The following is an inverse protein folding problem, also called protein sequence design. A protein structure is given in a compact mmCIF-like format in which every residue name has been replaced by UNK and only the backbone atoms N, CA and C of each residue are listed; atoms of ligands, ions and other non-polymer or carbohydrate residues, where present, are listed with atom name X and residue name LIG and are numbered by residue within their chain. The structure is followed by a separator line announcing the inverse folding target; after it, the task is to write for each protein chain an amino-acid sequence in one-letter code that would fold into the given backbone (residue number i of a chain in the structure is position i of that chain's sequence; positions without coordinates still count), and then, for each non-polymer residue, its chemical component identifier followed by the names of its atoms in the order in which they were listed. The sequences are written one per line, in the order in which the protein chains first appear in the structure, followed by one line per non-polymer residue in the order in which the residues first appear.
data_IF_851293268235
#
_entry.id   IF_851293268235
#
_cell.length_a   1.000
_cell.length_b   1.000
_cell.length_c   1.000
_cell.angle_alpha   90.00
_cell.angle_beta   90.00
_cell.angle_gamma   90.00
#
_symmetry.space_group_name_H-M   'P 1'
#
loop_
_entity.id
_entity.type
_entity.pdbx_description
1 polymer ?
2 water ?
#
# COMPACT_ATOMS: atom_id res chain seq x y z
N UNK A 13 13.16 21.84 -4.35
CA UNK A 13 14.36 21.32 -3.67
C UNK A 13 14.00 20.87 -2.25
N UNK A 14 14.22 19.58 -1.93
CA UNK A 14 13.77 19.11 -0.61
C UNK A 14 14.38 19.91 0.53
N UNK A 15 13.62 20.13 1.58
CA UNK A 15 14.13 20.78 2.77
C UNK A 15 15.34 20.01 3.30
N UNK A 16 16.36 20.74 3.75
CA UNK A 16 17.53 20.09 4.31
C UNK A 16 17.19 19.38 5.61
N UNK A 17 17.89 18.28 5.88
CA UNK A 17 17.68 17.58 7.14
C UNK A 17 17.98 18.50 8.33
N UNK A 18 17.23 18.28 9.40
CA UNK A 18 17.32 19.10 10.60
C UNK A 18 17.93 18.29 11.73
N UNK A 19 18.62 18.99 12.63
CA UNK A 19 19.17 18.36 13.83
C UNK A 19 18.09 18.02 14.84
N UNK A 20 18.31 16.94 15.57
CA UNK A 20 17.39 16.54 16.62
C UNK A 20 18.16 15.72 17.63
N UNK A 21 17.54 15.47 18.77
CA UNK A 21 18.19 14.72 19.83
C UNK A 21 17.77 13.28 19.64
N UNK A 22 18.74 12.43 19.29
CA UNK A 22 18.45 11.02 18.99
C UNK A 22 18.05 10.26 20.23
N UNK A 23 16.88 9.64 20.18
CA UNK A 23 16.38 8.86 21.32
C UNK A 23 16.08 7.42 20.93
N UNK A 24 15.79 7.24 19.65
CA UNK A 24 15.41 5.92 19.10
C UNK A 24 16.36 5.54 17.98
N UNK A 25 16.93 4.35 18.07
CA UNK A 25 17.94 3.90 17.13
C UNK A 25 17.53 2.53 16.65
N UNK A 26 17.58 2.35 15.32
CA UNK A 26 17.24 1.10 14.70
C UNK A 26 18.44 0.19 14.64
N UNK A 27 18.18 -1.09 14.85
CA UNK A 27 19.17 -2.14 14.70
C UNK A 27 18.82 -2.89 13.43
N UNK A 28 19.77 -2.93 12.49
CA UNK A 28 19.56 -3.59 11.19
C UNK A 28 19.80 -5.09 11.38
N UNK A 29 18.73 -5.86 11.23
CA UNK A 29 18.84 -7.32 11.42
C UNK A 29 19.29 -8.05 10.15
N UNK A 30 18.64 -7.78 9.02
CA UNK A 30 19.10 -8.35 7.77
C UNK A 30 18.69 -7.46 6.64
N UNK A 31 19.38 -7.59 5.51
CA UNK A 31 18.96 -6.90 4.28
C UNK A 31 19.17 -7.81 3.08
N UNK A 32 18.24 -7.73 2.15
CA UNK A 32 18.29 -8.55 0.96
C UNK A 32 17.84 -7.65 -0.20
N UNK A 33 18.53 -7.76 -1.32
CA UNK A 33 18.16 -6.99 -2.51
C UNK A 33 17.19 -7.84 -3.28
N UNK A 34 16.09 -7.25 -3.70
CA UNK A 34 15.18 -7.96 -4.57
C UNK A 34 15.08 -7.23 -5.88
N UNK A 35 15.74 -7.79 -6.88
CA UNK A 35 15.70 -7.24 -8.22
C UNK A 35 16.04 -5.77 -8.20
N UNK A 36 15.35 -4.98 -9.02
CA UNK A 36 15.51 -3.52 -9.15
C UNK A 36 14.48 -2.72 -8.35
N UNK A 37 13.82 -3.36 -7.39
CA UNK A 37 12.82 -2.68 -6.57
C UNK A 37 11.68 -2.17 -7.43
N UNK A 38 11.45 -0.87 -7.41
CA UNK A 38 10.29 -0.27 -8.08
C UNK A 38 10.62 0.05 -9.53
N UNK A 39 11.90 -0.09 -9.88
CA UNK A 39 12.32 0.17 -11.24
C UNK A 39 11.90 1.56 -11.66
N UNK A 40 11.24 1.66 -12.81
CA UNK A 40 10.77 2.95 -13.34
C UNK A 40 9.26 3.15 -13.15
N UNK A 41 8.65 2.29 -12.35
CA UNK A 41 7.22 2.42 -12.04
C UNK A 41 6.94 3.75 -11.39
N UNK A 42 5.78 4.33 -11.67
CA UNK A 42 5.27 5.48 -10.91
C UNK A 42 4.43 5.04 -9.72
N UNK A 43 3.87 3.83 -9.81
CA UNK A 43 3.11 3.26 -8.70
C UNK A 43 4.08 2.44 -7.84
N UNK A 44 3.57 1.62 -6.92
CA UNK A 44 4.44 0.97 -5.94
C UNK A 44 4.16 -0.53 -5.83
N UNK A 45 5.22 -1.32 -5.73
CA UNK A 45 5.11 -2.74 -5.37
C UNK A 45 5.39 -2.82 -3.88
N UNK A 46 4.52 -3.51 -3.17
CA UNK A 46 4.56 -3.56 -1.71
C UNK A 46 4.86 -4.98 -1.24
N UNK A 47 5.92 -5.16 -0.42
CA UNK A 47 6.11 -6.51 0.17
C UNK A 47 4.99 -6.84 1.15
N UNK A 48 4.78 -8.13 1.35
CA UNK A 48 3.73 -8.57 2.23
C UNK A 48 4.24 -9.77 3.04
N UNK A 49 3.76 -9.87 4.27
CA UNK A 49 4.11 -10.96 5.15
C UNK A 49 2.95 -11.95 5.31
N UNK A 50 3.26 -13.26 5.34
CA UNK A 50 2.31 -14.25 5.77
C UNK A 50 3.05 -15.19 6.69
N UNK A 51 2.66 -15.19 7.96
CA UNK A 51 3.33 -16.00 8.95
C UNK A 51 4.75 -15.53 9.14
N UNK A 52 5.66 -16.48 9.08
CA UNK A 52 7.06 -16.18 9.29
C UNK A 52 7.79 -15.82 8.01
N UNK A 53 7.07 -15.60 6.90
CA UNK A 53 7.73 -15.31 5.63
C UNK A 53 7.33 -13.92 5.12
N UNK A 54 8.27 -13.19 4.53
CA UNK A 54 7.99 -11.96 3.80
C UNK A 54 8.27 -12.14 2.31
N UNK A 55 7.34 -11.64 1.49
CA UNK A 55 7.39 -11.86 0.05
C UNK A 55 7.51 -10.52 -0.62
N UNK A 56 8.41 -10.43 -1.60
CA UNK A 56 8.65 -9.15 -2.24
C UNK A 56 8.82 -9.30 -3.73
N UNK A 57 8.30 -8.34 -4.50
CA UNK A 57 8.46 -8.38 -5.94
C UNK A 57 9.15 -7.12 -6.40
N UNK A 58 9.67 -7.22 -7.62
CA UNK A 58 10.38 -6.12 -8.23
C UNK A 58 9.91 -5.91 -9.66
N UNK A 59 10.19 -4.72 -10.19
CA UNK A 59 9.63 -4.31 -11.47
C UNK A 59 10.19 -5.18 -12.58
N UNK A 60 11.40 -5.69 -12.39
CA UNK A 60 12.02 -6.56 -13.39
C UNK A 60 11.39 -7.93 -13.41
N UNK A 61 10.59 -8.27 -12.42
CA UNK A 61 9.93 -9.57 -12.46
C UNK A 61 10.50 -10.56 -11.47
N UNK A 62 11.50 -10.14 -10.71
CA UNK A 62 12.03 -10.99 -9.66
C UNK A 62 11.16 -10.97 -8.43
N UNK A 63 10.81 -12.16 -7.96
CA UNK A 63 9.97 -12.31 -6.78
C UNK A 63 10.69 -13.23 -5.81
N UNK A 64 10.64 -12.87 -4.53
CA UNK A 64 11.35 -13.63 -3.51
C UNK A 64 10.51 -13.90 -2.28
N UNK A 65 10.81 -15.03 -1.63
CA UNK A 65 10.25 -15.37 -0.34
C UNK A 65 11.43 -15.50 0.63
N UNK A 66 11.32 -14.79 1.74
CA UNK A 66 12.44 -14.62 2.68
C UNK A 66 11.93 -14.91 4.06
N UNK A 67 12.68 -15.72 4.81
CA UNK A 67 12.36 -15.92 6.21
C UNK A 67 12.50 -14.55 6.86
N UNK A 68 11.43 -14.07 7.50
CA UNK A 68 11.31 -12.65 7.83
C UNK A 68 12.09 -12.26 9.07
N UNK A 69 12.55 -13.27 9.80
CA UNK A 69 13.39 -12.98 10.96
C UNK A 69 14.89 -13.19 10.70
N UNK A 70 15.24 -14.07 9.78
CA UNK A 70 16.65 -14.38 9.56
C UNK A 70 17.19 -13.80 8.28
N UNK A 71 16.31 -13.51 7.33
CA UNK A 71 16.76 -13.05 6.06
C UNK A 71 17.17 -14.14 5.12
N UNK A 72 16.99 -15.40 5.52
CA UNK A 72 17.34 -16.54 4.68
C UNK A 72 16.41 -16.53 3.48
N UNK A 73 16.96 -16.62 2.27
CA UNK A 73 16.14 -16.74 1.07
C UNK A 73 15.52 -18.13 0.95
N UNK A 74 14.19 -18.18 0.92
CA UNK A 74 13.49 -19.47 0.81
C UNK A 74 13.32 -19.88 -0.63
N UNK A 75 12.99 -18.92 -1.46
CA UNK A 75 12.95 -19.14 -2.89
C UNK A 75 13.00 -17.82 -3.64
N UNK A 76 13.52 -17.87 -4.87
CA UNK A 76 13.45 -16.75 -5.81
C UNK A 76 12.83 -17.25 -7.10
N UNK A 77 12.09 -16.37 -7.77
CA UNK A 77 11.55 -16.68 -9.08
C UNK A 77 11.74 -15.48 -9.99
N UNK A 78 12.36 -15.69 -11.14
CA UNK A 78 12.54 -14.64 -12.13
C UNK A 78 11.53 -14.78 -13.25
N UNK A 79 10.51 -13.93 -13.19
CA UNK A 79 9.37 -14.06 -14.08
C UNK A 79 9.67 -13.53 -15.46
N UNK A 80 10.67 -12.66 -15.52
CA UNK A 80 11.06 -12.05 -16.78
C UNK A 80 9.85 -11.46 -17.49
N UNK A 81 9.19 -10.56 -16.78
CA UNK A 81 8.25 -9.68 -17.41
C UNK A 81 7.90 -8.63 -16.40
N UNK A 82 7.49 -7.45 -16.90
CA UNK A 82 7.19 -6.23 -16.15
C UNK A 82 6.10 -6.28 -15.09
N UNK A 83 6.53 -6.62 -13.89
CA UNK A 83 5.60 -6.69 -12.79
C UNK A 83 5.25 -5.26 -12.38
N UNK A 84 3.95 -5.01 -12.20
CA UNK A 84 3.44 -3.66 -11.94
C UNK A 84 2.48 -3.63 -10.79
N UNK A 85 2.09 -4.78 -10.31
CA UNK A 85 1.18 -4.80 -9.19
C UNK A 85 1.63 -5.94 -8.34
N UNK A 86 1.68 -5.70 -7.05
CA UNK A 86 2.18 -6.75 -6.20
C UNK A 86 2.43 -6.41 -4.76
N UNK A 87 3.19 -7.34 -4.21
CA UNK A 87 2.69 -8.62 -3.69
C UNK A 87 1.36 -8.87 -3.00
N UNK A 88 0.52 -9.68 -3.64
CA UNK A 88 -0.60 -10.30 -2.94
C UNK A 88 -0.17 -11.66 -2.40
N UNK A 89 -0.64 -12.04 -1.23
CA UNK A 89 -0.29 -13.35 -0.70
C UNK A 89 -1.43 -13.90 0.15
N UNK A 90 -1.53 -15.22 0.17
CA UNK A 90 -2.42 -15.86 1.11
C UNK A 90 -2.83 -17.21 0.59
N UNK A 91 -3.16 -18.09 1.52
CA UNK A 91 -3.83 -19.34 1.17
C UNK A 91 -3.08 -20.15 0.12
N UNK A 92 -1.76 -20.07 0.17
CA UNK A 92 -0.91 -20.88 -0.67
C UNK A 92 -0.46 -20.23 -1.97
N UNK A 93 -0.82 -18.97 -2.20
CA UNK A 93 -0.41 -18.30 -3.42
C UNK A 93 0.30 -16.99 -3.12
N UNK A 94 1.25 -16.65 -3.99
CA UNK A 94 1.80 -15.31 -4.08
C UNK A 94 1.34 -14.77 -5.43
N UNK A 95 0.89 -13.51 -5.49
CA UNK A 95 0.22 -12.98 -6.68
C UNK A 95 0.78 -11.65 -7.13
N UNK A 96 0.99 -11.53 -8.43
CA UNK A 96 1.45 -10.27 -9.02
C UNK A 96 0.67 -9.98 -10.28
N UNK A 97 0.69 -8.72 -10.68
CA UNK A 97 0.10 -8.29 -11.96
C UNK A 97 1.20 -7.70 -12.79
N UNK A 98 0.97 -7.66 -14.10
CA UNK A 98 1.95 -7.14 -15.04
C UNK A 98 1.32 -5.98 -15.82
N UNK A 99 2.18 -5.19 -16.43
CA UNK A 99 1.74 -4.07 -17.27
C UNK A 99 1.06 -4.54 -18.54
N UNK A 100 1.16 -5.83 -18.82
CA UNK A 100 0.55 -6.43 -20.00
C UNK A 100 -0.83 -6.94 -19.64
N UNK A 101 -1.15 -6.86 -18.35
CA UNK A 101 -2.45 -7.28 -17.88
C UNK A 101 -2.43 -8.72 -17.43
N UNK A 102 -1.26 -9.30 -17.23
CA UNK A 102 -1.21 -10.66 -16.72
C UNK A 102 -1.37 -10.65 -15.22
N UNK A 103 -2.08 -11.66 -14.69
CA UNK A 103 -2.08 -11.94 -13.27
C UNK A 103 -1.41 -13.30 -13.13
N UNK A 104 -0.36 -13.36 -12.36
CA UNK A 104 0.44 -14.56 -12.24
C UNK A 104 0.40 -15.01 -10.80
N UNK A 105 0.10 -16.29 -10.63
CA UNK A 105 0.04 -16.94 -9.35
C UNK A 105 1.22 -17.89 -9.19
N UNK A 106 1.93 -17.74 -8.07
CA UNK A 106 3.06 -18.58 -7.75
C UNK A 106 2.77 -19.38 -6.47
N UNK A 107 3.36 -20.56 -6.34
CA UNK A 107 3.13 -21.35 -5.14
C UNK A 107 3.87 -20.66 -4.01
N UNK A 108 3.20 -20.50 -2.88
CA UNK A 108 3.75 -19.71 -1.81
C UNK A 108 4.93 -20.42 -1.18
N UNK A 109 4.93 -21.74 -1.25
CA UNK A 109 5.96 -22.51 -0.56
C UNK A 109 7.21 -22.71 -1.40
N UNK A 110 7.07 -22.73 -2.73
CA UNK A 110 8.20 -23.05 -3.60
C UNK A 110 8.53 -22.03 -4.66
N UNK A 111 7.59 -21.12 -4.91
CA UNK A 111 7.76 -20.11 -5.96
C UNK A 111 7.43 -20.61 -7.35
N UNK A 112 6.98 -21.84 -7.47
CA UNK A 112 6.67 -22.40 -8.77
C UNK A 112 5.45 -21.68 -9.35
N UNK A 113 5.51 -21.33 -10.62
CA UNK A 113 4.37 -20.71 -11.28
C UNK A 113 3.22 -21.70 -11.35
N UNK A 114 2.03 -21.26 -10.92
CA UNK A 114 0.83 -22.11 -10.93
C UNK A 114 -0.08 -21.83 -12.12
N UNK A 115 -0.32 -20.55 -12.38
CA UNK A 115 -1.08 -20.16 -13.57
C UNK A 115 -0.88 -18.69 -13.88
N UNK A 116 -1.35 -18.34 -15.08
CA UNK A 116 -1.28 -16.96 -15.54
C UNK A 116 -2.61 -16.70 -16.20
N UNK A 117 -3.22 -15.56 -15.87
CA UNK A 117 -4.46 -15.14 -16.52
C UNK A 117 -4.30 -13.75 -17.11
N UNK A 118 -4.56 -13.63 -18.41
CA UNK A 118 -4.48 -12.33 -19.09
C UNK A 118 -5.80 -11.65 -18.85
N UNK A 119 -5.70 -10.46 -18.29
CA UNK A 119 -6.87 -9.71 -17.95
C UNK A 119 -6.92 -8.47 -18.90
N UNK A 120 -8.10 -7.83 -18.97
CA UNK A 120 -8.46 -6.69 -19.82
C UNK A 120 -7.63 -5.42 -19.80
N UNK A 121 -6.74 -5.25 -18.83
CA UNK A 121 -6.23 -3.92 -18.53
C UNK A 121 -5.03 -4.10 -17.61
N UNK A 122 -4.18 -3.09 -17.48
CA UNK A 122 -2.99 -3.18 -16.65
C UNK A 122 -3.39 -3.44 -15.19
N UNK A 123 -2.56 -4.16 -14.47
CA UNK A 123 -2.80 -4.39 -13.06
C UNK A 123 -1.71 -3.66 -12.27
N UNK A 124 -2.09 -2.60 -11.55
CA UNK A 124 -1.12 -1.70 -10.93
C UNK A 124 -1.11 -1.83 -9.41
N UNK A 125 -1.76 -2.88 -8.91
CA UNK A 125 -1.84 -3.08 -7.46
C UNK A 125 -1.86 -4.57 -7.15
N UNK A 126 -1.64 -4.91 -5.89
CA UNK A 126 -1.61 -6.30 -5.48
C UNK A 126 -2.97 -6.99 -5.53
N UNK A 127 -3.06 -8.12 -6.24
CA UNK A 127 -4.32 -8.87 -6.10
C UNK A 127 -4.55 -9.37 -4.67
N UNK A 128 -5.81 -9.56 -4.27
CA UNK A 128 -6.13 -10.13 -2.96
C UNK A 128 -6.64 -11.53 -3.15
N UNK A 129 -6.56 -12.34 -2.11
CA UNK A 129 -7.15 -13.68 -2.22
C UNK A 129 -7.75 -14.16 -0.92
N UNK A 130 -8.84 -14.91 -1.03
CA UNK A 130 -9.38 -15.62 0.12
C UNK A 130 -9.19 -17.14 -0.02
N UNK A 131 -8.39 -17.54 -1.00
CA UNK A 131 -8.09 -18.94 -1.22
C UNK A 131 -9.07 -19.63 -2.14
N UNK A 132 -10.19 -18.97 -2.42
CA UNK A 132 -11.16 -19.47 -3.39
C UNK A 132 -11.20 -18.60 -4.65
N UNK A 133 -11.16 -17.28 -4.43
CA UNK A 133 -11.17 -16.30 -5.52
C UNK A 133 -9.99 -15.37 -5.30
N UNK A 134 -9.37 -14.97 -6.41
CA UNK A 134 -8.35 -13.95 -6.42
C UNK A 134 -9.04 -12.72 -7.00
N UNK A 135 -8.98 -11.60 -6.27
CA UNK A 135 -9.65 -10.37 -6.70
C UNK A 135 -8.61 -9.43 -7.26
N UNK A 136 -8.84 -8.97 -8.47
CA UNK A 136 -7.87 -8.11 -9.06
C UNK A 136 -8.52 -6.82 -9.49
N UNK A 137 -7.85 -5.73 -9.14
CA UNK A 137 -8.40 -4.44 -9.44
C UNK A 137 -7.55 -3.84 -10.57
N UNK A 138 -8.19 -3.44 -11.65
CA UNK A 138 -7.46 -3.00 -12.82
C UNK A 138 -7.36 -1.47 -12.89
N UNK A 139 -6.44 -1.03 -13.72
CA UNK A 139 -6.15 0.40 -13.92
C UNK A 139 -7.43 1.12 -14.33
N UNK A 140 -8.31 0.41 -15.05
CA UNK A 140 -9.54 1.04 -15.58
C UNK A 140 -10.79 0.76 -14.74
N UNK A 141 -10.59 0.52 -13.46
CA UNK A 141 -11.69 0.47 -12.48
C UNK A 141 -12.62 -0.76 -12.61
N UNK A 142 -12.07 -1.88 -13.05
CA UNK A 142 -12.78 -3.15 -12.92
C UNK A 142 -12.26 -3.91 -11.73
N UNK A 143 -13.15 -4.69 -11.13
CA UNK A 143 -12.78 -5.73 -10.21
C UNK A 143 -13.11 -7.02 -10.91
N UNK A 144 -12.13 -7.88 -11.01
CA UNK A 144 -12.27 -9.18 -11.61
C UNK A 144 -11.94 -10.25 -10.57
N UNK A 145 -12.83 -11.24 -10.47
CA UNK A 145 -12.64 -12.41 -9.61
C UNK A 145 -12.23 -13.60 -10.44
N UNK A 146 -11.09 -14.16 -10.09
CA UNK A 146 -10.49 -15.28 -10.78
C UNK A 146 -10.53 -16.46 -9.86
N UNK A 147 -10.76 -17.65 -10.41
CA UNK A 147 -10.58 -18.88 -9.61
C UNK A 147 -9.15 -19.05 -9.08
N UNK A 148 -9.01 -19.24 -7.77
CA UNK A 148 -7.66 -19.34 -7.17
C UNK A 148 -6.89 -20.55 -7.65
N UNK A 149 -7.61 -21.61 -8.04
CA UNK A 149 -6.96 -22.84 -8.49
C UNK A 149 -6.42 -22.77 -9.90
N UNK A 150 -7.16 -22.11 -10.81
CA UNK A 150 -6.81 -22.13 -12.23
C UNK A 150 -6.58 -20.79 -12.91
N UNK A 151 -7.07 -19.71 -12.29
CA UNK A 151 -7.06 -18.38 -12.91
C UNK A 151 -8.26 -18.01 -13.77
N UNK A 152 -9.16 -18.98 -14.00
CA UNK A 152 -10.33 -18.81 -14.85
C UNK A 152 -11.21 -17.71 -14.25
N UNK A 153 -11.78 -16.87 -15.10
CA UNK A 153 -12.64 -15.82 -14.62
C UNK A 153 -13.90 -16.36 -13.99
N UNK A 154 -14.19 -15.91 -12.78
CA UNK A 154 -15.44 -16.23 -12.09
C UNK A 154 -16.50 -15.15 -12.24
N UNK A 155 -16.07 -13.90 -12.12
CA UNK A 155 -16.96 -12.74 -12.22
C UNK A 155 -16.25 -11.46 -12.56
N UNK A 156 -17.01 -10.46 -12.99
CA UNK A 156 -16.42 -9.15 -13.22
C UNK A 156 -17.38 -8.09 -12.75
N UNK A 157 -16.83 -7.06 -12.14
CA UNK A 157 -17.62 -5.94 -11.69
C UNK A 157 -17.09 -4.70 -12.36
N UNK A 158 -17.93 -4.14 -13.22
CA UNK A 158 -17.50 -3.09 -14.11
C UNK A 158 -18.61 -2.07 -14.09
N UNK A 159 -18.50 -1.10 -13.21
CA UNK A 159 -19.37 0.06 -13.23
C UNK A 159 -18.51 1.20 -13.74
N UNK A 160 -17.35 0.83 -14.29
CA UNK A 160 -16.19 1.70 -14.38
C UNK A 160 -16.53 3.21 -14.29
N UNK A 161 -17.16 3.79 -15.32
CA UNK A 161 -17.37 3.18 -16.63
C UNK A 161 -16.26 3.56 -17.61
N UNK A 162 -15.76 4.82 -17.51
CA UNK A 162 -14.52 5.30 -18.14
C UNK A 162 -13.37 5.19 -17.12
N UNK A 163 -12.29 5.99 -17.13
CA UNK A 163 -11.94 6.99 -18.13
C UNK A 163 -10.44 6.88 -18.45
N UNK A 164 -10.08 7.21 -19.68
CA UNK A 164 -8.74 6.94 -20.20
C UNK A 164 -7.61 7.76 -19.54
N UNK A 165 -7.96 8.86 -18.86
CA UNK A 165 -6.93 9.70 -18.28
C UNK A 165 -6.73 9.50 -16.78
N UNK A 166 -7.35 8.48 -16.21
CA UNK A 166 -7.11 8.18 -14.80
C UNK A 166 -6.55 6.78 -14.75
N UNK A 167 -5.60 6.54 -13.86
CA UNK A 167 -5.19 5.19 -13.52
C UNK A 167 -5.46 4.89 -12.07
N UNK A 168 -6.21 3.83 -11.81
CA UNK A 168 -6.50 3.42 -10.45
C UNK A 168 -5.35 2.56 -9.98
N UNK A 169 -4.71 2.96 -8.90
CA UNK A 169 -3.60 2.20 -8.35
C UNK A 169 -3.96 1.63 -6.98
N UNK A 170 -5.22 1.75 -6.57
CA UNK A 170 -5.66 1.15 -5.30
C UNK A 170 -5.65 -0.37 -5.32
N UNK A 171 -5.34 -0.97 -4.17
CA UNK A 171 -5.38 -2.41 -4.01
C UNK A 171 -6.69 -2.82 -3.38
N UNK A 172 -7.25 -3.93 -3.83
CA UNK A 172 -8.47 -4.44 -3.27
C UNK A 172 -8.19 -5.13 -1.93
N UNK A 173 -9.16 -5.07 -1.01
CA UNK A 173 -9.01 -5.77 0.26
C UNK A 173 -10.18 -6.69 0.46
N UNK A 174 -9.92 -7.87 0.99
CA UNK A 174 -11.00 -8.78 1.35
C UNK A 174 -11.30 -8.62 2.83
N UNK A 175 -12.56 -8.35 3.16
CA UNK A 175 -12.92 -8.20 4.55
C UNK A 175 -13.48 -9.53 4.95
N UNK A 176 -14.77 -9.75 4.81
CA UNK A 176 -15.26 -11.07 5.17
C UNK A 176 -15.56 -11.79 3.87
N UNK A 177 -16.84 -11.80 3.57
CA UNK A 177 -17.29 -12.22 2.27
C UNK A 177 -17.32 -11.04 1.29
N UNK A 178 -16.73 -9.90 1.68
CA UNK A 178 -16.69 -8.73 0.81
C UNK A 178 -15.30 -8.41 0.27
N UNK A 179 -15.24 -7.96 -0.98
CA UNK A 179 -14.04 -7.34 -1.52
C UNK A 179 -14.30 -5.83 -1.54
N UNK A 180 -13.39 -5.04 -0.95
CA UNK A 180 -13.50 -3.58 -0.96
C UNK A 180 -12.48 -2.94 -1.91
N UNK A 181 -12.87 -1.84 -2.54
CA UNK A 181 -11.96 -1.19 -3.48
C UNK A 181 -12.26 0.29 -3.56
N UNK A 182 -11.22 1.11 -3.61
CA UNK A 182 -11.35 2.51 -3.91
C UNK A 182 -10.99 2.73 -5.37
N UNK A 183 -12.01 3.07 -6.14
CA UNK A 183 -11.83 3.23 -7.56
C UNK A 183 -11.28 4.59 -7.96
N UNK A 184 -10.66 4.64 -9.12
CA UNK A 184 -10.13 5.90 -9.62
C UNK A 184 -11.23 6.96 -9.77
N UNK A 185 -12.46 6.51 -9.98
CA UNK A 185 -13.56 7.43 -10.21
C UNK A 185 -13.96 8.13 -8.91
N UNK A 186 -13.44 7.67 -7.79
CA UNK A 186 -13.68 8.37 -6.54
C UNK A 186 -14.69 7.66 -5.67
N UNK A 187 -15.16 6.51 -6.16
CA UNK A 187 -16.15 5.76 -5.44
C UNK A 187 -15.51 4.53 -4.73
N UNK A 188 -15.88 4.30 -3.47
CA UNK A 188 -15.48 3.08 -2.76
C UNK A 188 -16.62 2.06 -2.89
N UNK A 189 -16.27 0.83 -3.21
CA UNK A 189 -17.30 -0.19 -3.37
C UNK A 189 -17.00 -1.43 -2.55
N UNK A 190 -18.06 -2.11 -2.14
CA UNK A 190 -17.96 -3.40 -1.50
C UNK A 190 -18.75 -4.35 -2.40
N UNK A 191 -18.13 -5.43 -2.85
CA UNK A 191 -18.88 -6.42 -3.62
C UNK A 191 -18.74 -7.77 -2.98
N UNK A 192 -19.70 -8.65 -3.31
CA UNK A 192 -19.71 -10.02 -2.85
C UNK A 192 -18.51 -10.71 -3.48
N UNK A 193 -17.65 -11.28 -2.66
CA UNK A 193 -16.40 -11.81 -3.16
C UNK A 193 -16.62 -13.10 -3.94
N UNK A 194 -17.73 -13.77 -3.72
CA UNK A 194 -18.01 -15.00 -4.47
C UNK A 194 -18.71 -14.76 -5.80
N UNK A 195 -19.52 -13.70 -5.88
CA UNK A 195 -20.40 -13.47 -7.04
C UNK A 195 -20.09 -12.16 -7.78
N UNK A 196 -19.39 -11.23 -7.12
CA UNK A 196 -19.02 -9.99 -7.76
C UNK A 196 -20.12 -8.93 -7.79
N UNK A 197 -21.22 -9.18 -7.10
CA UNK A 197 -22.36 -8.27 -7.10
C UNK A 197 -22.16 -7.22 -6.03
N UNK A 198 -22.58 -6.00 -6.31
CA UNK A 198 -22.30 -4.94 -5.32
C UNK A 198 -23.13 -5.07 -4.03
N UNK A 199 -22.51 -4.77 -2.89
CA UNK A 199 -23.19 -4.73 -1.59
C UNK A 199 -23.43 -3.29 -1.17
N UNK A 200 -22.41 -2.44 -1.31
CA UNK A 200 -22.59 -0.98 -1.17
C UNK A 200 -21.61 -0.20 -2.02
N UNK A 201 -21.94 1.08 -2.27
CA UNK A 201 -21.10 2.01 -3.01
C UNK A 201 -21.17 3.36 -2.31
N UNK A 202 -20.02 4.00 -2.10
CA UNK A 202 -19.97 5.29 -1.41
C UNK A 202 -19.00 6.24 -2.10
N UNK A 203 -19.51 7.38 -2.55
CA UNK A 203 -18.66 8.35 -3.21
C UNK A 203 -17.88 9.12 -2.15
N UNK A 204 -16.56 9.07 -2.21
CA UNK A 204 -15.78 9.84 -1.26
C UNK A 204 -15.07 10.99 -1.90
N UNK A 205 -14.43 10.75 -3.04
CA UNK A 205 -13.66 11.80 -3.70
C UNK A 205 -14.55 12.96 -4.16
N UNK A 206 -13.92 14.12 -4.30
CA UNK A 206 -14.53 15.26 -5.00
C UNK A 206 -14.82 14.86 -6.46
N UNK A 207 -16.00 15.24 -6.98
CA UNK A 207 -16.22 14.90 -8.38
C UNK A 207 -15.15 15.45 -9.32
N UNK A 208 -14.83 14.67 -10.35
CA UNK A 208 -13.94 15.10 -11.41
C UNK A 208 -14.69 16.12 -12.30
N UNK A 209 -13.94 16.91 -13.04
CA UNK A 209 -14.59 17.78 -14.00
C UNK A 209 -14.14 17.34 -15.37
N UNK A 210 -13.96 18.31 -16.24
CA UNK A 210 -13.01 18.16 -17.31
C UNK A 210 -11.64 18.50 -16.78
N UNK A 211 -11.33 19.79 -16.84
CA UNK A 211 -10.02 20.27 -17.26
C UNK A 211 -8.79 19.53 -16.73
N UNK A 212 -8.87 18.20 -16.76
CA UNK A 212 -7.69 17.37 -16.69
C UNK A 212 -7.90 16.23 -17.70
N UNK A 213 -8.37 16.59 -18.88
CA UNK A 213 -8.51 15.62 -19.98
C UNK A 213 -7.21 15.50 -20.76
N UNK A 214 -6.24 16.36 -20.47
CA UNK A 214 -4.99 16.34 -21.21
C UNK A 214 -3.83 15.88 -20.34
N UNK A 215 -4.14 15.16 -19.26
CA UNK A 215 -3.12 14.69 -18.36
C UNK A 215 -3.54 13.34 -17.82
N UNK A 216 -2.56 12.51 -17.49
CA UNK A 216 -2.90 11.23 -16.90
C UNK A 216 -2.60 11.36 -15.42
N UNK A 217 -3.58 11.01 -14.58
CA UNK A 217 -3.44 11.13 -13.13
C UNK A 217 -3.68 9.77 -12.46
N UNK A 218 -2.83 9.44 -11.51
CA UNK A 218 -2.95 8.19 -10.78
C UNK A 218 -3.79 8.45 -9.51
N UNK A 219 -4.82 7.64 -9.30
CA UNK A 219 -5.77 7.83 -8.18
C UNK A 219 -5.80 6.60 -7.29
N UNK A 220 -5.65 6.83 -5.99
CA UNK A 220 -5.66 5.77 -5.00
C UNK A 220 -6.44 6.35 -3.82
N UNK A 221 -7.39 5.60 -3.28
CA UNK A 221 -8.20 6.06 -2.16
C UNK A 221 -7.46 5.96 -0.82
N UNK A 222 -6.30 5.33 -0.82
CA UNK A 222 -5.51 5.18 0.41
C UNK A 222 -6.22 4.36 1.48
N UNK A 223 -6.89 3.29 1.07
CA UNK A 223 -7.67 2.48 2.00
C UNK A 223 -6.84 1.89 3.15
N UNK A 224 -7.42 1.89 4.34
CA UNK A 224 -6.87 1.16 5.50
C UNK A 224 -8.03 0.52 6.23
N UNK A 225 -8.01 -0.82 6.31
CA UNK A 225 -9.05 -1.53 7.00
C UNK A 225 -8.58 -1.84 8.43
N UNK A 226 -9.38 -1.42 9.41
CA UNK A 226 -9.13 -1.77 10.80
C UNK A 226 -10.47 -2.12 11.43
N UNK A 227 -10.72 -3.41 11.62
CA UNK A 227 -11.99 -3.85 12.16
C UNK A 227 -13.16 -3.48 11.27
N UNK A 228 -14.10 -2.75 11.87
CA UNK A 228 -15.31 -2.27 11.20
C UNK A 228 -15.13 -0.92 10.51
N UNK A 229 -13.92 -0.37 10.56
CA UNK A 229 -13.64 0.96 10.03
C UNK A 229 -12.76 0.83 8.81
N UNK A 230 -13.20 1.42 7.69
CA UNK A 230 -12.39 1.53 6.50
C UNK A 230 -12.04 3.00 6.33
N UNK A 231 -10.77 3.34 6.55
CA UNK A 231 -10.28 4.68 6.31
C UNK A 231 -10.08 4.87 4.82
N UNK A 232 -10.48 6.04 4.33
CA UNK A 232 -10.29 6.37 2.92
C UNK A 232 -9.72 7.79 2.88
N UNK A 233 -8.40 7.90 2.77
CA UNK A 233 -7.76 9.17 3.08
C UNK A 233 -7.00 9.85 1.93
N UNK A 234 -6.90 9.20 0.76
CA UNK A 234 -6.01 9.68 -0.28
C UNK A 234 -6.66 10.29 -1.51
N UNK A 235 -7.99 10.31 -1.55
CA UNK A 235 -8.66 11.05 -2.60
C UNK A 235 -8.46 12.55 -2.38
N UNK A 236 -8.15 13.29 -3.43
CA UNK A 236 -7.95 14.73 -3.26
C UNK A 236 -9.32 15.38 -3.20
N UNK A 237 -9.53 16.36 -2.32
CA UNK A 237 -8.61 16.74 -1.26
C UNK A 237 -9.46 16.63 0.00
N UNK A 238 -9.86 15.38 0.27
CA UNK A 238 -10.80 15.05 1.31
C UNK A 238 -10.30 13.80 2.07
N UNK A 239 -10.90 13.48 3.20
CA UNK A 239 -10.55 12.24 3.90
C UNK A 239 -11.76 11.76 4.68
N UNK A 240 -11.99 10.45 4.73
CA UNK A 240 -13.18 9.95 5.37
C UNK A 240 -12.95 8.59 5.99
N UNK A 241 -13.85 8.19 6.87
CA UNK A 241 -13.84 6.84 7.42
C UNK A 241 -15.23 6.29 7.21
N UNK A 242 -15.32 5.04 6.79
CA UNK A 242 -16.60 4.40 6.45
C UNK A 242 -16.80 3.15 7.29
N UNK A 243 -18.04 2.85 7.62
CA UNK A 243 -18.37 1.57 8.23
C UNK A 243 -18.23 0.46 7.18
N UNK A 244 -17.49 -0.59 7.49
CA UNK A 244 -17.15 -1.58 6.49
C UNK A 244 -18.39 -2.33 6.02
N UNK A 245 -19.36 -2.52 6.92
CA UNK A 245 -20.52 -3.36 6.59
C UNK A 245 -21.60 -2.65 5.76
N UNK A 246 -21.67 -1.32 5.85
CA UNK A 246 -22.71 -0.57 5.14
C UNK A 246 -22.22 0.51 4.19
N UNK A 247 -20.96 0.93 4.34
CA UNK A 247 -20.45 2.04 3.55
C UNK A 247 -20.79 3.41 4.14
N UNK A 248 -21.51 3.41 5.25
CA UNK A 248 -21.98 4.64 5.86
C UNK A 248 -20.81 5.51 6.26
N UNK A 249 -20.91 6.81 5.98
CA UNK A 249 -19.90 7.79 6.38
C UNK A 249 -19.86 7.96 7.91
N UNK A 250 -18.72 7.65 8.54
CA UNK A 250 -18.59 7.83 9.98
C UNK A 250 -18.14 9.26 10.26
N UNK A 251 -17.21 9.76 9.45
CA UNK A 251 -16.76 11.15 9.51
C UNK A 251 -16.02 11.52 8.23
N UNK A 252 -15.85 12.81 8.00
CA UNK A 252 -15.09 13.25 6.85
C UNK A 252 -14.31 14.52 7.21
N UNK A 253 -13.24 14.78 6.48
CA UNK A 253 -12.45 15.98 6.69
C UNK A 253 -12.26 16.63 5.32
N UNK A 254 -12.47 17.93 5.21
CA UNK A 254 -12.25 18.62 3.95
C UNK A 254 -10.87 19.26 3.94
N UNK A 255 -10.45 19.74 2.78
CA UNK A 255 -9.21 20.50 2.66
C UNK A 255 -7.98 19.70 3.10
N UNK A 256 -7.98 18.40 2.78
CA UNK A 256 -6.88 17.51 3.13
C UNK A 256 -5.79 17.65 2.04
N UNK A 257 -5.22 16.60 1.45
CA UNK A 257 -5.40 15.20 1.82
C UNK A 257 -4.03 14.49 1.94
N UNK A 258 -4.10 13.17 2.11
CA UNK A 258 -3.02 12.43 2.72
C UNK A 258 -2.45 11.30 1.86
N UNK A 259 -1.16 11.04 2.01
CA UNK A 259 -0.53 9.92 1.35
C UNK A 259 -1.05 8.63 1.94
N UNK A 260 -1.30 8.61 3.25
CA UNK A 260 -1.89 7.47 3.92
C UNK A 260 -2.09 7.74 5.38
N UNK A 261 -2.61 6.74 6.09
CA UNK A 261 -2.97 6.83 7.49
C UNK A 261 -2.54 5.58 8.24
N UNK A 262 -2.26 5.73 9.53
CA UNK A 262 -1.96 4.58 10.39
C UNK A 262 -2.58 4.82 11.76
N UNK A 263 -2.98 3.73 12.43
CA UNK A 263 -3.52 3.82 13.80
C UNK A 263 -2.47 3.51 14.84
N UNK A 264 -2.60 4.18 15.99
CA UNK A 264 -1.82 3.84 17.15
C UNK A 264 -2.23 4.69 18.34
N UNK A 265 -2.18 4.08 19.53
CA UNK A 265 -2.38 4.79 20.80
C UNK A 265 -3.71 5.52 20.86
N UNK A 266 -4.71 4.99 20.17
CA UNK A 266 -6.04 5.57 20.17
C UNK A 266 -6.19 6.76 19.24
N UNK A 267 -5.15 7.03 18.47
CA UNK A 267 -5.13 8.14 17.52
C UNK A 267 -4.90 7.63 16.12
N UNK A 268 -4.91 8.55 15.15
CA UNK A 268 -4.48 8.24 13.79
C UNK A 268 -3.40 9.23 13.35
N UNK A 269 -2.56 8.77 12.45
CA UNK A 269 -1.42 9.56 12.02
C UNK A 269 -1.39 9.55 10.52
N UNK A 270 -1.16 10.70 9.93
CA UNK A 270 -1.25 10.84 8.47
C UNK A 270 0.02 11.53 7.99
N UNK A 271 0.39 11.28 6.75
CA UNK A 271 1.42 12.09 6.14
C UNK A 271 0.83 12.75 4.89
N UNK A 272 1.40 13.87 4.46
CA UNK A 272 1.03 14.49 3.20
C UNK A 272 2.32 14.57 2.37
N UNK A 273 2.33 14.00 1.15
CA UNK A 273 3.60 13.73 0.47
C UNK A 273 4.47 14.96 0.49
N UNK A 274 3.81 16.12 0.36
CA UNK A 274 4.38 17.46 0.30
C UNK A 274 5.09 17.93 1.59
N UNK A 275 4.98 17.13 2.63
CA UNK A 275 5.98 17.13 3.69
C UNK A 275 5.49 17.60 5.04
N UNK A 276 4.32 17.13 5.42
CA UNK A 276 3.88 17.27 6.78
C UNK A 276 3.51 15.90 7.29
N UNK A 277 3.69 15.70 8.59
CA UNK A 277 3.07 14.55 9.23
C UNK A 277 2.33 15.05 10.45
N UNK A 278 1.18 14.45 10.71
CA UNK A 278 0.24 15.00 11.69
C UNK A 278 -0.40 13.87 12.46
N UNK A 279 -0.62 14.10 13.75
CA UNK A 279 -1.44 13.21 14.54
C UNK A 279 -2.79 13.83 14.75
N UNK A 280 -3.83 13.01 14.64
CA UNK A 280 -5.21 13.46 14.80
C UNK A 280 -5.91 12.55 15.78
N UNK A 281 -6.99 13.05 16.37
CA UNK A 281 -7.79 12.17 17.22
C UNK A 281 -8.43 11.04 16.40
N UNK A 282 -8.95 10.05 17.11
CA UNK A 282 -9.61 8.85 16.55
C UNK A 282 -10.56 9.16 15.41
N UNK A 283 -11.22 10.31 15.48
CA UNK A 283 -12.28 10.62 14.53
C UNK A 283 -11.88 11.75 13.59
N UNK A 284 -10.58 12.00 13.51
CA UNK A 284 -10.03 12.97 12.59
C UNK A 284 -10.68 14.34 12.70
N UNK A 285 -11.03 14.73 13.93
CA UNK A 285 -11.68 16.02 14.13
C UNK A 285 -10.64 17.08 14.44
N UNK A 286 -9.78 16.77 15.40
CA UNK A 286 -8.85 17.75 15.92
C UNK A 286 -7.42 17.24 15.78
N UNK A 287 -6.49 18.18 15.68
CA UNK A 287 -5.10 17.86 15.41
C UNK A 287 -4.32 17.81 16.74
N UNK A 288 -3.51 16.77 16.91
CA UNK A 288 -2.78 16.57 18.14
C UNK A 288 -1.43 17.25 18.02
N UNK A 289 -0.85 17.17 16.84
CA UNK A 289 0.46 17.77 16.56
C UNK A 289 0.71 17.79 15.07
N UNK A 290 1.68 18.59 14.67
CA UNK A 290 2.00 18.71 13.25
C UNK A 290 3.48 18.96 13.11
N UNK A 291 4.14 18.17 12.27
CA UNK A 291 5.57 18.35 11.99
C UNK A 291 5.78 18.65 10.51
N UNK A 292 6.21 19.89 10.25
CA UNK A 292 6.35 20.48 8.91
C UNK A 292 7.74 20.40 8.35
N UNK A 293 8.68 19.85 9.11
CA UNK A 293 10.09 20.05 8.78
C UNK A 293 10.58 19.26 7.57
N UNK A 294 9.83 18.24 7.14
CA UNK A 294 10.21 17.44 5.99
C UNK A 294 9.65 18.02 4.67
N UNK A 295 9.56 19.34 4.62
CA UNK A 295 8.77 20.02 3.60
C UNK A 295 8.68 19.31 2.27
N UNK A 296 9.70 19.32 1.47
CA UNK A 296 9.42 18.87 0.08
C UNK A 296 10.08 17.52 -0.16
N UNK A 297 10.00 16.66 0.85
CA UNK A 297 10.81 15.43 0.84
C UNK A 297 10.06 14.19 0.33
N UNK A 298 8.85 14.39 -0.17
CA UNK A 298 8.07 13.34 -0.85
C UNK A 298 7.88 12.08 0.00
N UNK A 299 7.06 12.21 1.03
CA UNK A 299 6.91 11.19 2.05
C UNK A 299 6.08 9.99 1.61
N UNK A 300 6.41 8.83 2.18
CA UNK A 300 5.58 7.65 2.04
C UNK A 300 4.38 7.81 2.96
N UNK A 301 3.43 6.88 2.87
CA UNK A 301 2.43 6.69 3.91
C UNK A 301 3.14 6.37 5.21
N UNK A 302 2.50 6.67 6.34
CA UNK A 302 3.09 6.47 7.66
C UNK A 302 2.84 5.07 8.20
N UNK A 303 3.72 4.63 9.10
CA UNK A 303 3.54 3.40 9.87
C UNK A 303 3.73 3.76 11.32
N UNK A 304 3.11 3.01 12.21
CA UNK A 304 3.37 3.15 13.62
C UNK A 304 4.22 1.95 14.07
N UNK A 305 5.40 2.24 14.61
CA UNK A 305 6.36 1.19 15.01
C UNK A 305 6.66 1.45 16.48
N UNK A 306 6.17 0.59 17.36
CA UNK A 306 6.26 0.94 18.77
C UNK A 306 5.68 2.34 19.00
N UNK A 307 6.37 3.19 19.75
CA UNK A 307 5.83 4.52 20.07
C UNK A 307 6.22 5.58 19.03
N UNK A 308 6.53 5.15 17.82
CA UNK A 308 6.99 6.06 16.78
C UNK A 308 6.10 6.06 15.55
N UNK A 309 5.97 7.21 14.94
CA UNK A 309 5.35 7.30 13.64
C UNK A 309 6.52 7.34 12.68
N UNK A 310 6.49 6.52 11.63
CA UNK A 310 7.63 6.53 10.73
C UNK A 310 7.23 6.74 9.26
N UNK A 311 8.04 7.54 8.57
CA UNK A 311 7.82 7.83 7.16
C UNK A 311 9.12 7.76 6.41
N UNK A 312 9.06 7.30 5.17
CA UNK A 312 10.23 7.26 4.31
C UNK A 312 10.23 8.49 3.44
N UNK A 313 11.39 8.89 2.91
CA UNK A 313 11.44 10.04 2.02
C UNK A 313 12.26 9.79 0.78
N UNK A 314 12.31 10.82 -0.09
CA UNK A 314 12.86 10.66 -1.43
C UNK A 314 14.36 10.38 -1.41
N UNK A 315 15.05 10.76 -0.35
CA UNK A 315 16.48 10.51 -0.23
C UNK A 315 16.80 9.12 0.37
N UNK A 316 15.77 8.39 0.80
CA UNK A 316 15.95 7.03 1.33
C UNK A 316 16.03 6.96 2.85
N UNK A 317 15.74 8.07 3.53
CA UNK A 317 15.69 8.05 4.97
C UNK A 317 14.34 7.54 5.45
N UNK A 318 14.31 6.83 6.57
CA UNK A 318 13.09 6.76 7.35
C UNK A 318 13.31 7.66 8.57
N UNK A 319 12.29 8.47 8.85
CA UNK A 319 12.25 9.31 10.03
C UNK A 319 11.29 8.75 11.03
N UNK A 320 11.73 8.70 12.29
CA UNK A 320 10.91 8.32 13.42
C UNK A 320 10.51 9.56 14.26
N UNK A 321 9.19 9.75 14.39
CA UNK A 321 8.60 10.84 15.14
C UNK A 321 7.84 10.28 16.34
N UNK A 322 7.98 10.96 17.48
CA UNK A 322 7.24 10.58 18.66
C UNK A 322 5.73 10.59 18.43
N UNK A 323 5.05 9.53 18.86
CA UNK A 323 3.61 9.48 18.69
C UNK A 323 2.91 10.52 19.54
N UNK A 324 3.54 10.94 20.63
CA UNK A 324 2.93 11.94 21.52
C UNK A 324 3.02 13.35 20.98
N UNK A 325 4.20 13.67 20.44
CA UNK A 325 4.69 15.02 20.20
C UNK A 325 4.88 15.39 18.74
N UNK A 326 5.14 14.38 17.93
CA UNK A 326 5.56 14.60 16.55
C UNK A 326 7.04 14.93 16.42
N UNK A 327 7.79 15.12 17.51
CA UNK A 327 9.17 15.55 17.32
C UNK A 327 10.01 14.42 16.77
N UNK A 328 11.07 14.76 16.04
CA UNK A 328 11.97 13.71 15.56
C UNK A 328 12.67 13.06 16.74
N UNK A 329 12.67 11.74 16.76
CA UNK A 329 13.42 10.97 17.79
C UNK A 329 14.39 9.98 17.15
N UNK A 330 14.24 9.71 15.84
CA UNK A 330 15.13 8.81 15.15
C UNK A 330 15.19 9.02 13.65
N UNK A 331 16.23 8.51 13.03
CA UNK A 331 16.43 8.67 11.60
C UNK A 331 17.45 7.67 11.14
N UNK A 332 17.19 7.04 10.00
CA UNK A 332 18.02 5.96 9.47
C UNK A 332 18.00 6.02 7.98
N UNK A 333 19.16 5.98 7.35
CA UNK A 333 19.16 5.97 5.89
C UNK A 333 19.08 4.52 5.42
N UNK A 334 18.05 4.21 4.62
CA UNK A 334 17.76 2.83 4.24
C UNK A 334 18.25 2.49 2.83
N UNK A 335 17.75 3.23 1.84
CA UNK A 335 18.04 2.97 0.40
C UNK A 335 18.07 4.33 -0.25
N UNK A 336 19.24 4.76 -0.73
CA UNK A 336 19.39 6.13 -1.21
C UNK A 336 18.63 6.44 -2.50
N UNK A 337 18.03 5.42 -3.11
CA UNK A 337 17.10 5.69 -4.21
C UNK A 337 15.73 6.15 -3.71
N UNK A 338 15.54 6.18 -2.40
CA UNK A 338 14.29 6.63 -1.79
C UNK A 338 13.44 5.52 -1.20
N UNK A 339 12.55 5.89 -0.28
CA UNK A 339 11.57 4.95 0.26
C UNK A 339 10.18 5.54 0.05
N UNK A 340 9.41 4.92 -0.86
CA UNK A 340 8.05 5.36 -1.17
C UNK A 340 7.01 4.46 -0.58
N UNK A 341 7.39 3.20 -0.30
CA UNK A 341 6.47 2.24 0.22
C UNK A 341 6.29 2.44 1.71
N UNK A 342 5.05 2.33 2.20
CA UNK A 342 4.80 2.42 3.62
C UNK A 342 5.64 1.37 4.34
N UNK A 343 6.44 1.78 5.34
CA UNK A 343 7.10 0.72 6.11
C UNK A 343 6.11 -0.29 6.67
N UNK A 344 6.53 -1.55 6.67
CA UNK A 344 5.69 -2.66 7.11
C UNK A 344 6.08 -3.11 8.51
N UNK A 345 5.19 -2.86 9.46
CA UNK A 345 5.46 -3.20 10.83
C UNK A 345 4.69 -4.46 11.16
N UNK A 346 5.42 -5.43 11.67
CA UNK A 346 4.83 -6.64 12.23
C UNK A 346 5.40 -6.81 13.62
N UNK A 347 4.58 -6.51 14.63
CA UNK A 347 5.03 -6.54 16.02
C UNK A 347 6.28 -5.70 16.21
N UNK A 348 7.34 -6.35 16.68
CA UNK A 348 8.59 -5.68 17.00
C UNK A 348 9.51 -5.47 15.80
N UNK A 349 9.07 -5.85 14.61
CA UNK A 349 9.93 -5.75 13.44
C UNK A 349 9.34 -4.79 12.42
N UNK A 350 10.22 -4.14 11.68
CA UNK A 350 9.80 -3.23 10.62
C UNK A 350 10.63 -3.50 9.39
N UNK A 351 9.95 -3.65 8.26
CA UNK A 351 10.58 -3.99 6.98
C UNK A 351 10.39 -2.80 6.05
N UNK A 352 11.49 -2.27 5.57
CA UNK A 352 11.45 -1.12 4.69
C UNK A 352 11.94 -1.55 3.34
N UNK A 353 11.22 -1.15 2.31
CA UNK A 353 11.54 -1.56 0.96
C UNK A 353 11.93 -0.32 0.17
N UNK A 354 13.20 -0.22 -0.15
CA UNK A 354 13.69 0.90 -0.91
C UNK A 354 13.40 0.81 -2.40
N UNK A 355 13.43 1.98 -3.03
CA UNK A 355 13.09 2.09 -4.45
C UNK A 355 14.04 1.33 -5.35
N UNK A 356 15.28 1.17 -4.89
CA UNK A 356 16.24 0.36 -5.61
C UNK A 356 16.16 -1.13 -5.31
N UNK A 357 15.27 -1.53 -4.40
CA UNK A 357 15.05 -2.96 -4.13
C UNK A 357 15.69 -3.46 -2.86
N UNK A 358 16.28 -2.55 -2.08
CA UNK A 358 16.82 -2.94 -0.77
C UNK A 358 15.69 -3.17 0.22
N UNK A 359 15.53 -4.40 0.65
CA UNK A 359 14.55 -4.79 1.67
C UNK A 359 15.31 -5.01 2.97
N UNK A 360 15.01 -4.17 3.95
CA UNK A 360 15.77 -4.12 5.19
C UNK A 360 14.84 -4.33 6.36
N UNK A 361 15.28 -5.17 7.32
CA UNK A 361 14.51 -5.47 8.49
C UNK A 361 15.19 -4.85 9.68
N UNK A 362 14.42 -4.08 10.44
CA UNK A 362 14.90 -3.40 11.65
C UNK A 362 14.13 -3.79 12.90
N UNK A 363 14.83 -3.79 14.03
CA UNK A 363 14.18 -3.71 15.31
C UNK A 363 14.69 -2.42 15.97
N UNK A 364 14.10 -2.07 17.09
CA UNK A 364 14.52 -0.89 17.80
C UNK A 364 15.52 -1.30 18.89
N UNK A 365 16.71 -0.72 18.82
CA UNK A 365 17.75 -0.96 19.82
C UNK A 365 17.25 -0.64 21.22
N UNK A 366 17.61 -1.47 22.22
CA UNK A 366 18.55 -2.62 22.23
C UNK A 366 17.88 -3.97 22.04
N UNK A 367 16.67 -3.96 21.50
CA UNK A 367 15.94 -5.16 21.18
C UNK A 367 15.94 -5.51 19.69
#
# INVERSE_FOLDING_TARGET
GAMASSNSKKELPPAELTDFKEEVVLSKQWSRSVGDGQGDLYNLLEPAVDGSTIYAASAEGRVMAIQRETGDVLWKKDLERPVSGGVGVGYGLVLVGTLRGDVIALDEATGKKKWTKRVNSEVLSAPATNGDVVVVQTQDDKLIGLDAASGDQRWIYESTVPVLTLRGTGAPLIAGNMALAGLASGKVVAVDVQRGLPIWEQRVAIPQGRSELDRVVDIDGGLLLSGDTLYVVSYQGRAAALDVNSGRLLWQREASSYVGVAEGFGNIYVSQASGSVEGLDSRGASSLWNNDALARRQLSAPAVFSSNVVVGDLEGYVHLLSQVDGRFVGRERVDSDGVRVRPLVVGSWMYVFGNGGKLVAYTIRPG
#
